data_IF_128529305464
#
_entry.id   IF_128529305464
#
_cell.length_a   1.000
_cell.length_b   1.000
_cell.length_c   1.000
_cell.angle_alpha   90.00
_cell.angle_beta   90.00
_cell.angle_gamma   90.00
#
_symmetry.space_group_name_H-M   'P 1'
#
loop_
_entity.id
_entity.type
_entity.pdbx_description
1 polymer ?
#
# COMPACT_ATOMS: atom_id res chain seq x y z
N UNK A 1 -21.87 -20.44 -10.65
CA UNK A 1 -21.66 -19.66 -9.39
C UNK A 1 -20.28 -19.04 -9.50
N UNK A 2 -20.67 -17.26 -9.28
CA UNK A 2 -19.34 -16.81 -9.12
C UNK A 2 -18.38 -16.89 -8.21
N UNK A 3 -17.14 -17.44 -7.82
CA UNK A 3 -16.31 -17.43 -7.53
C UNK A 3 -15.60 -16.15 -7.38
N UNK A 4 -15.88 -15.59 -6.65
CA UNK A 4 -15.13 -13.69 -6.34
C UNK A 4 -13.52 -14.31 -6.46
N UNK A 5 -13.14 -13.70 -7.36
CA UNK A 5 -11.67 -14.23 -7.78
C UNK A 5 -10.65 -13.14 -6.83
N UNK A 6 -10.22 -13.67 -5.34
CA UNK A 6 -9.91 -12.66 -4.64
C UNK A 6 -8.14 -12.54 -4.99
N UNK A 7 -7.88 -12.89 -5.98
CA UNK A 7 -6.65 -12.12 -6.69
C UNK A 7 -7.16 -11.34 -7.48
N UNK A 8 -8.17 -11.21 -8.86
CA UNK A 8 -8.57 -10.62 -9.01
C UNK A 8 -9.26 -9.40 -8.55
N UNK A 9 -9.57 -9.04 -7.77
CA UNK A 9 -9.67 -7.92 -6.48
C UNK A 9 -8.47 -7.04 -5.94
N UNK A 10 -7.62 -7.75 -5.50
CA UNK A 10 -6.26 -7.55 -4.95
C UNK A 10 -5.80 -6.83 -6.19
N UNK A 11 -5.10 -7.13 -7.44
CA UNK A 11 -4.70 -6.79 -8.63
C UNK A 11 -5.73 -5.80 -9.12
N UNK A 12 -6.70 -5.54 -9.44
CA UNK A 12 -7.61 -4.21 -9.70
C UNK A 12 -7.09 -3.40 -8.38
N UNK A 13 -7.35 -3.83 -7.05
CA UNK A 13 -6.99 -2.47 -6.50
C UNK A 13 -5.57 -1.64 -6.66
N UNK A 14 -4.62 -2.91 -6.35
CA UNK A 14 -3.01 -1.90 -6.85
C UNK A 14 -2.81 -1.19 -7.76
N UNK A 15 -3.38 -2.19 -9.18
CA UNK A 15 -3.52 -1.44 -10.50
C UNK A 15 -4.14 -0.32 -10.12
N UNK A 16 -5.47 0.09 -9.35
CA UNK A 16 -5.90 1.30 -9.65
C UNK A 16 -5.25 1.99 -9.26
N UNK A 17 -4.81 2.05 -7.89
CA UNK A 17 -3.54 2.70 -7.09
C UNK A 17 -2.18 3.18 -7.84
N UNK A 18 -1.73 2.18 -8.82
CA UNK A 18 -0.93 2.84 -9.42
C UNK A 18 -0.78 3.34 -10.25
N UNK A 19 -1.88 3.23 -11.19
CA UNK A 19 -2.44 3.43 -12.53
C UNK A 19 -3.25 5.17 -11.79
N UNK A 20 -3.40 5.48 -10.85
CA UNK A 20 -3.73 6.43 -10.43
C UNK A 20 -2.65 7.36 -9.94
N UNK A 21 -1.47 6.92 -9.49
CA UNK A 21 -0.50 7.70 -8.81
C UNK A 21 0.50 8.06 -10.78
N UNK A 22 0.78 7.29 -11.24
CA UNK A 22 1.01 7.29 -12.91
C UNK A 22 0.36 8.14 -13.99
N UNK A 23 -1.02 7.61 -13.55
CA UNK A 23 -2.02 9.19 -14.64
C UNK A 23 -1.88 10.45 -14.19
N UNK A 24 -1.71 10.56 -12.88
CA UNK A 24 -1.51 11.88 -12.39
C UNK A 24 -0.38 12.34 -12.22
N UNK A 25 0.73 11.64 -12.14
CA UNK A 25 2.30 12.07 -12.33
C UNK A 25 2.37 12.06 -14.05
N UNK A 26 1.98 11.76 -15.24
CA UNK A 26 2.14 11.86 -16.48
C UNK A 26 1.14 12.66 -16.72
N UNK A 27 0.37 13.56 -16.14
CA UNK A 27 -0.62 14.27 -16.24
C UNK A 27 -0.04 15.44 -15.71
N UNK A 28 1.12 15.70 -14.74
CA UNK A 28 2.00 16.87 -14.36
C UNK A 28 2.76 16.90 -15.08
N UNK A 29 3.16 15.45 -15.97
CA UNK A 29 4.08 16.06 -16.82
C UNK A 29 3.47 16.38 -17.94
N UNK A 30 3.19 16.51 -17.97
CA UNK A 30 2.18 16.61 -19.73
C UNK A 30 1.97 17.93 -19.62
N UNK A 31 1.18 18.33 -18.63
CA UNK A 31 0.50 19.45 -18.66
C UNK A 31 1.58 21.15 -17.84
N UNK A 32 2.53 20.82 -17.75
CA UNK A 32 3.51 22.21 -17.54
C UNK A 32 3.20 23.28 -18.57
N UNK A 33 2.62 23.14 -18.98
CA UNK A 33 2.33 24.56 -20.02
C UNK A 33 0.64 24.96 -20.40
N UNK A 34 -0.19 24.46 -19.39
CA UNK A 34 -1.93 24.43 -19.77
C UNK A 34 -2.17 24.80 -18.48
N UNK A 35 -3.03 25.83 -18.19
CA UNK A 35 -3.58 26.34 -17.46
C UNK A 35 -4.18 26.33 -15.97
N UNK A 36 -3.29 26.99 -15.19
CA UNK A 36 -3.04 27.24 -13.80
C UNK A 36 -4.48 26.86 -13.19
N UNK A 37 -5.85 27.29 -13.48
CA UNK A 37 -6.83 27.40 -13.53
C UNK A 37 -7.51 26.05 -13.11
N UNK A 38 -7.21 24.53 -13.64
CA UNK A 38 -7.80 23.73 -13.72
C UNK A 38 -6.42 22.82 -12.36
N UNK A 39 -5.44 23.21 -12.13
CA UNK A 39 -4.18 23.43 -10.95
C UNK A 39 -5.22 23.65 -9.81
N UNK A 40 -5.84 25.08 -10.00
CA UNK A 40 -6.37 25.36 -8.91
C UNK A 40 -7.79 25.00 -8.07
N UNK A 41 -8.57 23.93 -9.73
CA UNK A 41 -9.45 23.31 -8.71
C UNK A 41 -9.30 22.06 -8.72
N UNK A 42 -8.26 21.35 -9.03
CA UNK A 42 -8.05 20.32 -8.17
C UNK A 42 -7.34 20.34 -6.92
N UNK A 43 -6.11 21.76 -6.40
CA UNK A 43 -5.68 21.92 -5.01
C UNK A 43 -7.11 22.62 -4.79
N UNK A 44 -7.87 23.08 -4.83
CA UNK A 44 -8.98 23.36 -4.33
C UNK A 44 -9.58 21.66 -3.39
N UNK A 45 -10.07 21.58 -4.59
CA UNK A 45 -11.04 19.88 -4.19
C UNK A 45 -10.03 19.36 -3.54
N UNK A 46 -8.35 18.92 -3.25
CA UNK A 46 -7.68 18.47 -2.63
C UNK A 46 -7.68 19.22 -1.28
N UNK A 47 -7.43 20.55 -0.91
CA UNK A 47 -8.07 21.33 0.18
C UNK A 47 -9.13 21.45 1.02
N UNK A 48 -10.43 21.22 -0.07
CA UNK A 48 -11.67 20.97 0.58
C UNK A 48 -11.34 19.67 1.32
N UNK A 49 -11.03 18.44 0.62
CA UNK A 49 -10.85 16.85 1.18
C UNK A 49 -9.68 17.11 2.10
N UNK A 50 -8.56 17.76 2.58
CA UNK A 50 -7.85 18.35 3.75
C UNK A 50 -8.56 18.54 4.60
N UNK A 51 -9.62 19.67 4.39
CA UNK A 51 -10.61 20.48 5.51
C UNK A 51 -11.12 19.14 5.96
N UNK A 52 -12.35 18.47 5.44
CA UNK A 52 -12.71 17.54 5.88
C UNK A 52 -12.00 16.59 6.85
N UNK A 53 -11.48 15.93 5.91
CA UNK A 53 -10.16 14.90 6.86
C UNK A 53 -10.17 15.49 8.13
N UNK A 54 -9.80 17.33 8.17
CA UNK A 54 -9.47 17.50 9.90
C UNK A 54 -10.16 17.09 10.82
N UNK A 55 -11.71 16.94 10.33
CA UNK A 55 -12.74 16.71 10.88
C UNK A 55 -12.72 14.77 12.03
N UNK A 56 -11.99 14.51 11.17
CA UNK A 56 -11.89 12.71 11.89
C UNK A 56 -10.70 12.57 12.15
N UNK A 57 -9.87 13.80 12.84
CA UNK A 57 -8.49 13.67 13.21
C UNK A 57 -8.25 12.63 14.57
N UNK A 58 -7.67 11.25 14.61
CA UNK A 58 -7.73 10.40 15.58
C UNK A 58 -6.17 10.49 15.77
N UNK A 59 -5.39 10.55 17.20
CA UNK A 59 -4.24 10.32 17.93
C UNK A 59 -3.45 9.35 17.23
N UNK A 60 -2.13 9.69 16.74
CA UNK A 60 -1.19 8.65 15.81
C UNK A 60 -1.30 7.77 16.54
N UNK A 61 -1.15 7.70 18.06
CA UNK A 61 -0.54 6.72 19.08
C UNK A 61 -1.42 5.17 18.43
N UNK A 62 -2.71 5.48 17.77
CA UNK A 62 -3.47 4.66 17.16
C UNK A 62 -2.49 3.79 15.91
N UNK A 63 -1.42 4.13 15.38
CA UNK A 63 -0.41 3.28 14.66
C UNK A 63 -0.42 2.06 14.95
N UNK A 64 0.23 1.56 16.34
CA UNK A 64 -0.02 0.43 17.04
C UNK A 64 -0.73 -0.46 16.31
N UNK A 65 -2.28 0.09 16.26
CA UNK A 65 -3.25 -1.43 15.91
C UNK A 65 -2.83 -1.72 14.32
N UNK A 66 -2.43 -0.69 13.89
CA UNK A 66 -2.25 -1.11 12.16
C UNK A 66 -1.28 -2.31 12.16
N UNK A 67 0.00 -2.06 12.83
CA UNK A 67 1.28 -3.50 12.81
C UNK A 67 0.83 -4.29 13.77
N UNK A 68 0.40 -4.02 14.68
CA UNK A 68 -0.56 -5.06 15.51
C UNK A 68 -1.62 -6.85 14.47
N UNK A 69 -2.43 -5.88 13.98
CA UNK A 69 -3.15 -6.69 12.84
C UNK A 69 -2.76 -6.86 11.63
N UNK A 70 -1.86 -6.18 11.41
CA UNK A 70 -0.38 -6.56 9.94
C UNK A 70 0.13 -7.80 10.47
N UNK A 71 0.43 -7.73 11.65
CA UNK A 71 1.32 -8.63 12.61
C UNK A 71 1.01 -9.99 12.64
N UNK A 72 -0.20 -10.12 13.31
CA UNK A 72 -1.82 -11.31 13.43
C UNK A 72 -1.64 -11.98 11.97
N UNK A 73 -2.01 -11.11 10.93
CA UNK A 73 -2.34 -11.88 10.04
C UNK A 73 -1.34 -12.20 9.31
N UNK A 74 -0.11 -11.61 8.94
CA UNK A 74 0.78 -12.06 8.17
C UNK A 74 1.54 -13.39 9.13
N UNK A 75 1.59 -13.54 10.18
CA UNK A 75 2.09 -14.23 11.15
C UNK A 75 1.25 -15.84 10.64
N UNK A 76 -0.02 -15.87 10.87
CA UNK A 76 -1.11 -16.43 10.16
C UNK A 76 -0.36 -17.39 9.06
N UNK A 77 -0.46 -16.17 7.91
CA UNK A 77 -0.03 -16.62 6.73
C UNK A 77 1.05 -17.36 6.81
N UNK A 78 2.00 -16.95 7.58
CA UNK A 78 3.36 -17.63 7.77
C UNK A 78 3.39 -19.37 7.74
N UNK A 79 2.52 -19.36 8.98
CA UNK A 79 2.09 -20.99 8.98
C UNK A 79 1.34 -21.35 8.33
N UNK A 80 0.85 -21.03 7.37
CA UNK A 80 -0.11 -21.30 6.50
C UNK A 80 0.71 -21.83 4.90
N UNK A 81 1.84 -21.01 4.71
CA UNK A 81 2.62 -21.32 3.69
C UNK A 81 4.13 -20.89 3.86
N UNK A 82 4.56 -22.02 4.41
CA UNK A 82 6.12 -22.64 4.88
C UNK A 82 7.06 -22.18 3.53
N UNK A 83 6.59 -22.22 2.63
CA UNK A 83 7.45 -22.25 1.13
C UNK A 83 7.72 -20.75 1.38
N UNK A 84 7.13 -19.46 1.83
CA UNK A 84 8.13 -18.09 1.65
C UNK A 84 8.28 -17.80 2.96
N UNK A 85 8.86 -18.65 3.85
CA UNK A 85 8.90 -18.42 5.08
C UNK A 85 10.38 -17.35 4.68
N UNK A 86 11.28 -17.14 4.30
CA UNK A 86 12.46 -15.60 4.18
C UNK A 86 11.50 -14.69 3.61
N UNK A 87 10.60 -14.73 2.94
CA UNK A 87 9.95 -12.96 2.48
C UNK A 87 9.04 -12.98 3.82
N UNK A 88 8.41 -13.42 4.27
CA UNK A 88 7.37 -13.24 5.48
C UNK A 88 8.10 -13.41 6.86
N UNK A 89 9.09 -13.81 6.99
CA UNK A 89 9.98 -13.36 8.17
C UNK A 89 10.88 -11.64 7.73
N UNK A 90 11.44 -11.72 6.99
CA UNK A 90 11.64 -10.39 6.52
C UNK A 90 10.77 -9.45 6.75
N UNK A 91 9.50 -9.67 6.23
CA UNK A 91 8.73 -8.63 6.40
C UNK A 91 7.94 -8.21 7.83
N UNK A 92 7.72 -9.41 8.70
CA UNK A 92 7.10 -9.82 10.01
C UNK A 92 8.63 -8.68 10.81
N UNK A 93 9.70 -8.90 11.02
CA UNK A 93 11.43 -8.39 11.28
C UNK A 93 10.86 -6.75 10.76
N UNK A 94 10.49 -6.53 9.81
CA UNK A 94 10.29 -4.96 9.56
C UNK A 94 8.78 -4.40 10.37
N UNK A 95 7.89 -5.28 10.03
CA UNK A 95 6.59 -4.96 11.36
C UNK A 95 6.99 -4.55 12.74
N UNK A 96 7.77 -5.82 13.26
CA UNK A 96 8.30 -5.79 14.73
C UNK A 96 9.28 -4.40 14.73
N UNK A 97 10.51 -4.45 14.09
CA UNK A 97 11.09 -2.95 14.03
C UNK A 97 10.15 -1.68 14.10
N UNK A 98 9.24 -1.61 13.42
CA UNK A 98 8.14 -0.46 13.36
C UNK A 98 7.50 -0.46 14.76
N UNK A 99 7.03 -1.62 15.07
CA UNK A 99 6.45 -1.93 16.17
C UNK A 99 6.74 -1.65 17.37
N UNK A 100 7.94 -1.89 17.51
CA UNK A 100 9.10 -1.01 18.71
C UNK A 100 9.12 0.09 18.57
N UNK A 101 9.23 0.90 17.15
CA UNK A 101 9.71 2.24 17.56
C UNK A 101 8.39 3.49 18.24
N UNK A 102 7.19 2.63 17.77
CA UNK A 102 6.03 3.08 18.04
C UNK A 102 5.65 2.90 19.40
N UNK A 103 6.41 2.25 19.78
CA UNK A 103 5.91 1.76 21.45
C UNK A 103 6.92 2.29 22.52
N UNK A 104 8.15 2.39 22.20
CA UNK A 104 9.38 3.03 22.84
C UNK A 104 9.85 4.52 22.15
N UNK A 105 9.92 4.48 21.06
CA UNK A 105 10.95 5.85 20.51
C UNK A 105 9.93 6.64 20.03
N UNK A 106 8.78 6.63 19.71
CA UNK A 106 7.61 7.95 19.43
C UNK A 106 6.38 8.35 20.74
N UNK A 107 6.78 9.69 21.14
CA UNK A 107 6.42 10.35 21.61
C UNK A 107 5.09 10.99 20.35
N UNK A 108 4.19 10.37 20.77
CA UNK A 108 2.80 11.08 19.91
C UNK A 108 2.01 12.05 20.59
N UNK A 109 2.58 13.64 20.30
CA UNK A 109 1.74 14.73 19.87
C UNK A 109 1.28 15.16 19.25
N UNK A 110 1.32 14.40 17.54
CA UNK A 110 0.50 14.72 16.84
C UNK A 110 -1.22 14.06 16.12
N UNK A 111 -1.39 14.41 15.95
CA UNK A 111 -2.69 13.39 15.18
C UNK A 111 -2.71 13.29 13.97
N UNK A 112 -3.03 12.31 13.20
CA UNK A 112 -3.50 11.79 11.88
C UNK A 112 -5.13 11.76 11.34
N UNK A 113 -5.35 12.20 10.08
CA UNK A 113 -6.49 12.07 9.78
C UNK A 113 -6.87 10.53 9.57
N UNK A 114 -8.22 10.10 9.56
CA UNK A 114 -9.30 8.98 9.92
C UNK A 114 -8.64 8.22 8.45
N UNK A 115 -8.47 8.46 7.25
CA UNK A 115 -8.33 8.11 5.74
C UNK A 115 -7.25 7.69 5.74
N UNK A 116 -6.33 7.86 6.16
CA UNK A 116 -4.71 7.68 6.34
C UNK A 116 -4.36 6.60 7.70
N UNK A 117 -5.32 6.89 8.37
CA UNK A 117 -5.49 5.73 9.50
C UNK A 117 -5.73 4.11 8.99
N UNK A 118 -7.41 4.55 7.99
CA UNK A 118 -7.84 3.31 7.38
C UNK A 118 -6.77 2.50 6.30
N UNK A 119 -6.21 3.30 5.20
CA UNK A 119 -5.01 3.19 4.28
C UNK A 119 -4.14 2.20 4.89
N UNK A 120 -3.85 3.00 6.23
CA UNK A 120 -2.89 1.64 6.69
C UNK A 120 -3.36 0.25 7.03
N UNK A 121 -4.02 0.27 8.01
CA UNK A 121 -5.05 -1.19 8.39
C UNK A 121 -5.00 -1.93 7.13
N UNK A 122 -5.58 -1.34 6.23
CA UNK A 122 -5.84 -2.56 4.68
C UNK A 122 -4.55 -2.63 4.39
N UNK A 123 -3.53 -1.81 4.21
CA UNK A 123 -1.82 -1.71 3.85
C UNK A 123 -1.10 -2.86 4.10
N UNK A 124 -1.48 -3.51 5.34
CA UNK A 124 -0.54 -4.30 6.35
C UNK A 124 -0.96 -5.82 6.26
N UNK A 125 -2.32 -5.84 6.02
CA UNK A 125 -2.61 -7.28 5.75
C UNK A 125 -2.65 -7.99 4.11
N UNK A 126 -2.58 -6.70 3.30
CA UNK A 126 -2.80 -7.29 2.20
C UNK A 126 -0.99 -7.12 1.78
N UNK A 127 -0.45 -6.84 2.30
CA UNK A 127 1.23 -6.85 1.48
C UNK A 127 1.29 -8.75 1.77
N UNK A 128 1.20 -9.47 2.99
CA UNK A 128 0.94 -10.74 2.79
C UNK A 128 0.15 -11.82 1.74
N UNK A 129 -0.96 -10.54 1.04
CA UNK A 129 -1.55 -11.26 0.49
C UNK A 129 -0.83 -11.75 -1.42
N UNK A 130 -0.20 -10.22 -1.30
CA UNK A 130 0.60 -10.22 -2.80
C UNK A 130 1.67 -10.96 -3.02
N UNK A 131 2.68 -10.91 -1.28
CA UNK A 131 3.22 -12.24 -1.67
C UNK A 131 3.23 -13.71 -1.87
N UNK A 132 1.82 -13.81 -1.29
CA UNK A 132 1.44 -15.05 -1.61
C UNK A 132 0.74 -15.61 -3.50
N UNK A 133 0.18 -13.99 -3.80
CA UNK A 133 -0.51 -14.45 -5.27
C UNK A 133 1.19 -14.01 -6.59
N UNK A 134 1.87 -13.04 -6.14
CA UNK A 134 3.27 -13.30 -6.62
C UNK A 134 3.91 -14.20 -7.12
N UNK A 135 3.82 -14.52 -5.87
CA UNK A 135 4.51 -16.46 -6.02
C UNK A 135 3.75 -17.42 -6.87
N UNK A 136 2.78 -17.58 -6.28
CA UNK A 136 1.56 -18.50 -7.19
C UNK A 136 1.15 -18.25 -8.37
N UNK A 137 1.40 -17.19 -8.87
CA UNK A 137 1.73 -16.49 -10.56
C UNK A 137 2.75 -15.68 -10.90
N UNK A 138 3.97 -16.72 -11.23
CA UNK A 138 5.50 -16.23 -11.53
C UNK A 138 4.97 -15.42 -12.99
N UNK A 139 4.80 -14.55 -13.49
CA UNK A 139 4.49 -14.11 -14.50
C UNK A 139 5.61 -14.79 -15.42
N UNK A 140 5.21 -15.35 -16.43
CA UNK A 140 5.35 -16.80 -17.51
C UNK A 140 6.88 -15.70 -17.86
N UNK A 141 7.84 -16.65 -17.60
CA UNK A 141 8.93 -16.27 -18.90
C UNK A 141 9.35 -15.70 -19.13
N UNK A 142 9.97 -14.44 -18.87
CA UNK A 142 10.49 -13.43 -19.92
C UNK A 142 11.70 -14.02 -19.88
N UNK A 143 12.04 -15.25 -20.91
CA UNK A 143 13.28 -15.76 -21.12
C UNK A 143 14.14 -14.51 -21.58
N UNK A 144 15.23 -14.18 -20.47
CA UNK A 144 15.98 -12.95 -21.02
C UNK A 144 16.98 -13.60 -22.11
N UNK A 145 17.04 -14.93 -22.62
CA UNK A 145 18.18 -15.50 -23.70
C UNK A 145 17.24 -14.74 -24.81
N UNK A 146 15.83 -14.72 -25.20
CA UNK A 146 15.47 -13.78 -26.38
C UNK A 146 15.96 -12.74 -26.78
N UNK A 147 16.41 -11.47 -25.44
CA UNK A 147 16.69 -10.35 -25.93
C UNK A 147 18.12 -10.17 -25.71
N UNK A 148 19.08 -10.94 -25.25
CA UNK A 148 20.30 -10.80 -25.44
C UNK A 148 20.89 -11.42 -27.11
N UNK A 149 20.39 -12.16 -27.92
CA UNK A 149 20.56 -12.41 -29.19
C UNK A 149 20.09 -11.35 -30.28
N UNK A 150 19.60 -10.25 -29.45
CA UNK A 150 19.59 -9.24 -30.76
C UNK A 150 20.32 -8.12 -30.97
N UNK A 151 21.37 -8.03 -30.52
CA UNK A 151 22.57 -6.97 -29.94
C UNK A 151 23.36 -7.63 -30.58
#
# INVERSE_FOLDING_TARGET
MFEWNLNLCITFFWLSLSAGILLLGIWLLIDCHINFSIINIILRRLYLHNKLINQGNIPKSYYIHFYIIGFIINFILLLYHLSYFLLFILFILHIIRRLYECIYIHKYNSKINFLYYFYGLIHYPCVGLTIIIDYKYPYTNINFQKYFFLL
#
